data_IF_740896573283
#
_entry.id   IF_740896573283
#
_cell.length_a   1.000
_cell.length_b   1.000
_cell.length_c   1.000
_cell.angle_alpha   90.00
_cell.angle_beta   90.00
_cell.angle_gamma   90.00
#
_symmetry.space_group_name_H-M   'P 1'
#
loop_
_entity.id
_entity.type
_entity.pdbx_description
1 polymer ?
#
# COMPACT_ATOMS: atom_id res chain seq x y z
N UNK A 1 -36.32 22.10 26.26
CA UNK A 1 -35.33 22.68 24.68
C UNK A 1 -33.60 23.20 25.40
N UNK A 2 -34.00 23.39 26.57
CA UNK A 2 -31.95 23.40 27.22
C UNK A 2 -31.55 21.68 27.62
N UNK A 3 -32.13 20.88 27.72
CA UNK A 3 -31.85 19.47 27.68
C UNK A 3 -31.41 19.09 26.57
N UNK A 4 -31.99 18.87 25.36
CA UNK A 4 -31.53 18.31 24.18
C UNK A 4 -30.61 19.12 23.57
N UNK A 5 -30.12 20.27 23.76
CA UNK A 5 -28.83 20.89 23.67
C UNK A 5 -28.10 20.54 23.85
N UNK A 6 -27.86 20.34 25.59
CA UNK A 6 -26.93 19.48 25.96
C UNK A 6 -26.48 18.12 25.68
N UNK A 7 -27.09 16.56 25.45
CA UNK A 7 -26.80 15.88 24.97
C UNK A 7 -26.36 15.97 23.29
N UNK A 8 -26.28 16.86 22.65
CA UNK A 8 -26.05 16.48 21.30
C UNK A 8 -24.50 17.70 21.46
N UNK A 9 -23.96 18.33 22.42
CA UNK A 9 -23.45 18.83 22.87
C UNK A 9 -22.02 17.25 23.34
N UNK A 10 -22.64 17.00 24.13
CA UNK A 10 -21.92 15.99 24.93
C UNK A 10 -21.52 14.35 23.64
N UNK A 11 -22.50 14.52 22.76
CA UNK A 11 -22.25 13.60 21.80
C UNK A 11 -21.53 14.03 20.93
N UNK A 12 -21.38 15.43 20.62
CA UNK A 12 -20.27 16.06 19.46
C UNK A 12 -18.78 15.90 20.55
N UNK A 13 -18.82 16.30 21.83
CA UNK A 13 -17.61 16.03 22.24
C UNK A 13 -16.98 14.88 22.60
N UNK A 14 -17.91 12.96 22.72
CA UNK A 14 -17.61 12.16 22.58
C UNK A 14 -16.58 11.93 20.81
N UNK A 15 -17.40 12.03 20.12
CA UNK A 15 -17.03 11.75 18.76
C UNK A 15 -15.91 12.51 18.78
N UNK A 16 -15.85 13.46 19.01
CA UNK A 16 -14.59 14.60 18.90
C UNK A 16 -13.43 13.67 19.41
N UNK A 17 -13.45 12.93 20.60
CA UNK A 17 -12.78 12.54 21.62
C UNK A 17 -12.43 11.42 20.80
N UNK A 18 -13.39 10.31 20.19
CA UNK A 18 -13.01 9.07 19.96
C UNK A 18 -11.97 9.55 18.26
N UNK A 19 -12.69 10.39 17.79
CA UNK A 19 -11.63 10.61 16.13
C UNK A 19 -10.45 11.17 16.98
N UNK A 20 -10.05 12.05 17.78
CA UNK A 20 -8.85 12.17 18.46
C UNK A 20 -8.12 10.94 18.26
N UNK A 21 -8.74 9.68 19.18
CA UNK A 21 -7.86 9.05 19.43
C UNK A 21 -7.97 7.81 18.39
N UNK A 22 -8.58 7.74 17.48
CA UNK A 22 -8.50 7.25 16.69
C UNK A 22 -7.26 7.32 15.36
N UNK A 23 -7.19 9.09 15.25
CA UNK A 23 -5.86 9.54 14.67
C UNK A 23 -4.70 9.29 15.67
N UNK A 24 -4.70 9.36 16.72
CA UNK A 24 -3.10 9.44 17.30
C UNK A 24 -3.30 8.02 17.24
N UNK A 25 -4.14 6.73 17.62
CA UNK A 25 -3.39 5.20 17.41
C UNK A 25 -3.09 4.99 15.89
N UNK A 26 -4.05 5.33 14.43
CA UNK A 26 -3.35 5.25 13.09
C UNK A 26 -2.06 5.90 13.09
N UNK A 27 -1.91 7.34 13.55
CA UNK A 27 -0.36 7.85 13.57
C UNK A 27 0.48 6.90 13.89
N UNK A 28 0.78 6.46 15.44
CA UNK A 28 1.69 5.80 16.00
C UNK A 28 1.65 4.69 15.23
N UNK A 29 0.46 4.00 14.48
CA UNK A 29 0.54 2.70 14.00
C UNK A 29 1.41 3.00 12.66
N UNK A 30 1.29 3.86 12.21
CA UNK A 30 1.68 4.05 10.78
C UNK A 30 2.96 4.40 10.46
N UNK A 31 3.75 4.93 11.73
CA UNK A 31 5.44 5.53 12.07
C UNK A 31 5.68 4.16 12.65
N UNK A 32 4.81 3.43 13.35
CA UNK A 32 5.88 2.12 13.73
C UNK A 32 5.78 1.06 12.53
N UNK A 33 4.58 1.30 11.54
CA UNK A 33 4.82 0.25 10.00
C UNK A 33 6.44 0.54 9.68
N UNK A 34 6.29 1.57 9.51
CA UNK A 34 7.31 2.35 8.80
C UNK A 34 8.91 1.63 9.14
N UNK A 35 8.91 2.41 10.42
CA UNK A 35 10.67 1.89 11.17
C UNK A 35 10.23 0.38 11.18
N UNK A 36 9.40 -0.72 11.42
CA UNK A 36 9.57 -1.74 10.99
C UNK A 36 9.77 -2.30 9.45
N UNK A 37 9.04 -1.69 8.72
CA UNK A 37 9.34 -1.94 7.66
C UNK A 37 10.58 -1.64 6.84
N UNK A 38 11.38 -0.75 7.32
CA UNK A 38 12.51 -0.92 7.44
C UNK A 38 13.57 -1.70 8.06
N UNK A 39 13.48 -2.44 9.66
CA UNK A 39 13.84 -2.82 10.43
C UNK A 39 13.78 -4.12 9.96
N UNK A 40 12.68 -4.51 9.53
CA UNK A 40 12.46 -6.00 9.24
C UNK A 40 12.66 -6.64 8.01
N UNK A 41 12.55 -5.65 7.11
CA UNK A 41 12.65 -5.84 5.73
C UNK A 41 14.47 -5.47 4.78
N UNK A 42 14.71 -4.34 5.61
CA UNK A 42 16.53 -4.34 4.86
C UNK A 42 16.97 -5.22 5.05
N UNK A 43 16.99 -6.05 6.50
CA UNK A 43 18.43 -6.85 6.91
C UNK A 43 18.28 -8.04 6.32
N UNK A 44 17.35 -8.91 5.78
CA UNK A 44 17.31 -9.90 4.94
C UNK A 44 17.26 -9.70 3.59
N UNK A 45 16.87 -8.43 2.98
CA UNK A 45 17.37 -8.04 1.82
C UNK A 45 18.69 -7.89 1.21
N UNK A 46 19.66 -7.00 1.94
CA UNK A 46 20.99 -6.40 2.49
C UNK A 46 21.61 -7.80 1.89
N UNK A 47 20.73 -9.13 2.70
CA UNK A 47 21.90 -10.35 3.07
C UNK A 47 21.55 -10.84 2.00
N UNK A 48 20.52 -11.09 1.46
CA UNK A 48 20.12 -11.69 0.04
C UNK A 48 21.08 -11.35 -1.40
N UNK A 49 21.10 -10.03 -1.20
CA UNK A 49 21.26 -9.31 -2.44
C UNK A 49 22.93 -9.73 -2.44
N UNK A 50 23.06 -9.29 -1.33
CA UNK A 50 25.01 -9.81 -1.14
C UNK A 50 25.41 -11.37 -1.30
N UNK A 51 24.60 -12.45 -1.12
CA UNK A 51 24.51 -13.74 -1.40
C UNK A 51 24.37 -14.14 -2.81
N UNK A 52 23.40 -13.03 -3.28
CA UNK A 52 23.31 -13.56 -5.04
C UNK A 52 24.45 -12.59 -5.89
N UNK A 53 25.01 -12.29 -5.15
CA UNK A 53 25.98 -11.08 -5.73
C UNK A 53 25.88 -9.90 -6.90
N UNK A 54 24.31 -8.97 -6.50
CA UNK A 54 23.45 -8.47 -7.33
C UNK A 54 23.40 -7.11 -6.95
N UNK A 55 23.87 -6.04 -8.20
CA UNK A 55 23.48 -4.49 -7.43
C UNK A 55 22.89 -4.22 -9.12
N UNK A 56 22.18 -3.09 -8.71
CA UNK A 56 20.74 -2.48 -9.54
C UNK A 56 21.84 -1.90 -10.72
N UNK A 57 21.25 -2.27 -12.01
CA UNK A 57 21.75 -1.24 -13.00
C UNK A 57 21.35 -1.93 -14.15
N UNK A 58 21.14 -3.44 -14.17
CA UNK A 58 20.98 -4.39 -15.53
C UNK A 58 20.06 -4.77 -15.09
N UNK A 59 19.04 -5.33 -16.00
CA UNK A 59 17.45 -6.16 -16.15
C UNK A 59 17.71 -7.07 -15.57
N UNK A 60 18.84 -7.90 -15.10
CA UNK A 60 18.64 -9.09 -14.68
C UNK A 60 18.71 -9.35 -13.56
N UNK A 61 19.80 -8.51 -12.92
CA UNK A 61 20.59 -7.81 -11.28
C UNK A 61 18.69 -7.05 -10.36
N UNK A 62 18.42 -6.04 -11.27
CA UNK A 62 17.16 -5.40 -11.32
C UNK A 62 15.87 -6.11 -10.59
N UNK A 63 15.82 -6.97 -12.12
CA UNK A 63 14.83 -8.13 -11.31
C UNK A 63 14.95 -9.21 -10.35
N UNK A 64 16.42 -9.57 -9.74
CA UNK A 64 16.97 -10.16 -9.11
C UNK A 64 16.79 -9.40 -7.48
N UNK A 65 17.21 -8.31 -7.58
CA UNK A 65 16.45 -7.06 -6.29
C UNK A 65 15.46 -7.05 -6.46
N UNK A 66 14.43 -7.11 -6.81
CA UNK A 66 12.94 -6.55 -7.13
C UNK A 66 12.32 -7.74 -6.10
N UNK A 67 12.66 -9.29 -7.03
CA UNK A 67 12.33 -10.37 -6.17
C UNK A 67 12.61 -10.34 -4.79
N UNK A 68 13.66 -10.03 -5.01
CA UNK A 68 13.99 -10.14 -2.71
C UNK A 68 13.44 -8.73 -2.20
N UNK A 69 13.18 -7.58 -2.54
CA UNK A 69 12.62 -6.84 -1.61
C UNK A 69 11.58 -6.13 -1.64
N UNK A 70 10.68 -6.71 -2.42
CA UNK A 70 8.69 -6.33 -2.69
C UNK A 70 8.87 -7.74 -1.39
N UNK A 71 9.02 -8.86 -1.37
CA UNK A 71 8.44 -9.62 -0.38
C UNK A 71 9.20 -9.26 1.38
N UNK A 72 10.22 -8.82 1.22
CA UNK A 72 11.03 -8.47 2.03
C UNK A 72 10.12 -7.03 2.85
N UNK A 73 10.19 -5.85 2.26
CA UNK A 73 9.06 -4.64 2.41
C UNK A 73 7.58 -5.16 2.93
N UNK A 74 7.08 -6.30 2.85
CA UNK A 74 5.41 -6.76 3.43
C UNK A 74 5.61 -7.28 4.81
N UNK A 75 7.32 -7.70 5.38
CA UNK A 75 7.31 -8.03 7.02
C UNK A 75 7.40 -6.85 8.07
N UNK A 76 6.68 -5.48 7.01
CA UNK A 76 7.12 -4.93 8.54
C UNK A 76 5.27 -4.47 8.55
N UNK A 77 5.10 -5.01 7.80
CA UNK A 77 2.98 -5.03 7.53
C UNK A 77 2.72 -5.89 8.18
N UNK A 78 2.72 -7.15 8.83
CA UNK A 78 2.48 -8.25 9.00
C UNK A 78 1.89 -8.00 10.90
N UNK A 79 3.10 -7.19 11.35
CA UNK A 79 2.64 -7.38 13.21
C UNK A 79 1.04 -6.43 13.35
N UNK A 80 0.40 -5.72 12.22
CA UNK A 80 -0.36 -4.81 12.73
C UNK A 80 -1.87 -5.60 11.33
N UNK A 81 -1.22 -6.82 10.82
CA UNK A 81 -2.39 -7.59 10.00
C UNK A 81 -3.45 -7.80 10.80
N UNK A 82 -2.96 -8.41 12.01
CA UNK A 82 -4.44 -9.05 13.10
C UNK A 82 -4.73 -7.77 13.98
N UNK A 83 -4.02 -6.65 14.36
CA UNK A 83 -4.40 -5.72 15.65
C UNK A 83 -5.96 -5.00 15.57
N UNK A 84 -6.22 -4.90 16.77
CA UNK A 84 -7.67 -4.71 17.09
C UNK A 84 -7.70 -2.95 16.67
N UNK A 85 -8.88 -2.90 15.79
CA UNK A 85 -8.99 -1.25 15.50
C UNK A 85 -8.78 -1.20 13.40
N UNK A 86 -7.89 -1.94 13.12
CA UNK A 86 -7.29 -2.12 11.45
C UNK A 86 -8.66 -3.26 11.65
N UNK A 87 -9.71 -2.75 10.35
CA UNK A 87 -11.01 -3.04 10.22
C UNK A 87 -11.37 -2.70 9.11
N UNK A 88 -10.30 -1.34 8.33
CA UNK A 88 -10.98 -0.98 7.15
C UNK A 88 -9.94 -1.60 6.14
N UNK A 89 -10.57 -1.80 4.84
CA UNK A 89 -9.58 -2.06 4.05
C UNK A 89 -8.35 -1.11 3.40
N UNK A 90 -8.94 0.35 3.78
CA UNK A 90 -7.90 1.23 3.19
C UNK A 90 -6.53 1.03 4.12
N UNK A 91 -6.87 0.23 4.79
CA UNK A 91 -5.56 0.27 6.46
C UNK A 91 -4.62 -0.64 5.72
N UNK A 92 -5.18 -1.02 4.46
CA UNK A 92 -3.75 -2.13 4.10
C UNK A 92 -2.64 -1.03 2.48
N UNK A 93 -3.83 -0.10 2.55
CA UNK A 93 -3.28 0.76 1.51
C UNK A 93 -2.04 1.98 2.68
N UNK A 94 -2.67 2.23 3.52
CA UNK A 94 -1.97 3.29 4.49
C UNK A 94 -1.02 2.57 5.22
N UNK A 95 -1.50 1.46 5.41
CA UNK A 95 0.23 0.49 6.13
C UNK A 95 1.11 0.12 5.38
N UNK A 96 0.61 -0.66 4.04
CA UNK A 96 1.35 -0.56 3.30
C UNK A 96 2.25 0.34 2.55
N UNK A 97 1.80 1.46 2.09
CA UNK A 97 2.57 2.50 1.52
C UNK A 97 3.66 3.13 2.95
N UNK A 98 2.98 3.82 4.15
CA UNK A 98 3.74 3.23 5.40
C UNK A 98 5.46 2.49 5.88
N UNK A 99 4.94 1.17 5.35
CA UNK A 99 6.25 0.18 5.54
C UNK A 99 6.74 0.24 4.57
N UNK A 100 6.39 0.65 2.54
CA UNK A 100 7.08 0.77 1.55
C UNK A 100 7.95 2.34 1.57
N UNK A 101 7.47 2.96 1.86
CA UNK A 101 8.71 4.31 2.52
C UNK A 101 8.99 4.40 3.43
N UNK A 102 9.16 3.41 4.48
CA UNK A 102 10.00 3.44 5.41
C UNK A 102 11.04 2.78 4.84
N UNK A 103 10.83 1.59 3.93
CA UNK A 103 12.11 0.60 3.86
C UNK A 103 12.80 1.96 2.80
N UNK A 104 12.17 2.59 1.65
CA UNK A 104 12.77 3.46 0.84
C UNK A 104 13.54 4.74 1.08
N UNK A 105 13.11 5.52 2.49
CA UNK A 105 13.94 6.24 3.02
C UNK A 105 15.05 5.52 3.51
N UNK A 106 14.87 4.46 4.37
CA UNK A 106 17.11 4.20 5.34
C UNK A 106 17.76 3.45 3.90
N UNK A 107 17.02 2.99 3.04
CA UNK A 107 17.87 2.72 2.01
C UNK A 107 18.10 3.72 1.13
N UNK A 108 17.53 4.48 0.87
CA UNK A 108 17.95 5.58 0.21
C UNK A 108 19.23 6.86 1.33
N UNK A 109 19.09 6.54 2.38
CA UNK A 109 20.26 6.66 3.62
C UNK A 109 21.38 5.81 3.13
N UNK A 110 21.28 4.99 2.69
CA UNK A 110 22.32 3.62 2.80
C UNK A 110 23.21 3.88 1.77
N UNK A 111 22.33 4.53 0.55
CA UNK A 111 23.01 4.42 -0.71
C UNK A 111 23.83 5.82 -0.69
N UNK A 112 23.12 6.58 0.40
CA UNK A 112 23.85 8.24 0.49
C UNK A 112 24.89 8.03 1.13
N UNK A 113 25.42 7.03 1.96
CA UNK A 113 26.13 7.13 2.60
C UNK A 113 27.47 6.39 2.31
N UNK A 114 27.14 5.31 1.11
CA UNK A 114 27.99 4.59 0.79
C UNK A 114 28.43 5.92 -0.71
N UNK A 115 28.02 6.86 -0.64
CA UNK A 115 28.38 7.87 -2.46
C UNK A 115 28.77 9.29 -1.42
N UNK A 116 29.10 9.06 -0.26
CA UNK A 116 29.45 10.23 0.82
C UNK A 116 30.88 11.17 0.07
N UNK A 117 31.42 10.63 -0.73
CA UNK A 117 32.36 10.75 -1.83
C UNK A 117 32.44 11.95 -3.00
N UNK A 118 31.10 11.70 -2.99
CA UNK A 118 30.52 12.30 -4.57
C UNK A 118 29.01 12.80 -4.75
N UNK A 119 29.42 13.79 -3.81
CA UNK A 119 28.53 15.06 -3.40
C UNK A 119 27.54 15.13 -4.43
N UNK A 120 27.69 15.91 -5.64
CA UNK A 120 26.87 16.01 -6.91
C UNK A 120 26.07 14.48 -7.38
N UNK A 121 26.55 13.31 -7.32
CA UNK A 121 25.30 12.14 -7.89
C UNK A 121 24.49 12.02 -6.19
N UNK A 122 25.02 12.05 -5.28
CA UNK A 122 24.55 11.86 -4.05
C UNK A 122 22.93 13.16 -4.01
N UNK A 123 23.30 14.01 -4.05
CA UNK A 123 22.42 15.04 -4.14
C UNK A 123 21.30 14.44 -5.26
N UNK A 124 21.75 14.44 -6.51
CA UNK A 124 21.17 13.59 -7.76
C UNK A 124 20.28 12.32 -7.01
N UNK A 125 20.79 11.28 -6.65
CA UNK A 125 19.83 10.56 -6.14
C UNK A 125 18.71 10.79 -4.68
N UNK A 126 18.93 11.93 -4.50
CA UNK A 126 18.31 12.51 -2.75
C UNK A 126 17.02 12.58 -3.36
N UNK A 127 17.35 13.96 -4.13
CA UNK A 127 16.45 14.55 -5.03
C UNK A 127 15.09 13.21 -6.24
N UNK A 128 15.87 12.46 -6.54
CA UNK A 128 14.95 11.67 -7.47
C UNK A 128 14.39 10.85 -6.41
N UNK A 129 15.01 10.41 -5.83
CA UNK A 129 14.21 9.12 -4.53
C UNK A 129 12.81 10.19 -3.69
N UNK A 130 13.66 11.31 -3.12
CA UNK A 130 12.47 12.50 -2.52
C UNK A 130 11.13 12.28 -3.15
N UNK A 131 11.43 13.01 -4.63
CA UNK A 131 10.40 13.03 -5.46
C UNK A 131 9.23 12.03 -5.61
N UNK A 132 9.89 10.78 -5.99
CA UNK A 132 9.27 9.62 -7.14
C UNK A 132 9.32 8.40 -6.02
N UNK A 133 10.09 8.36 -4.91
CA UNK A 133 9.65 7.04 -4.04
C UNK A 133 7.87 7.33 -3.37
N UNK A 134 7.60 7.95 -3.26
CA UNK A 134 6.30 7.85 -2.73
C UNK A 134 5.05 7.47 -3.87
N UNK A 135 5.52 7.56 -5.28
CA UNK A 135 4.87 7.22 -5.88
C UNK A 135 5.43 5.65 -6.76
N UNK A 136 6.58 5.40 -6.15
CA UNK A 136 7.15 3.52 -6.48
C UNK A 136 6.86 2.73 -5.31
N UNK A 137 7.82 3.04 -4.39
CA UNK A 137 7.99 2.18 -3.55
C UNK A 137 6.69 2.27 -2.01
N UNK A 138 6.20 3.48 -2.04
CA UNK A 138 5.13 3.51 -1.47
C UNK A 138 3.90 2.97 -1.75
N UNK A 139 3.97 3.13 -3.32
CA UNK A 139 2.32 2.46 -4.14
C UNK A 139 2.64 1.47 -4.03
N UNK A 140 3.81 0.46 -4.15
CA UNK A 140 3.93 -0.85 -4.77
C UNK A 140 3.76 -1.78 -3.45
N UNK A 141 4.09 -1.60 -2.21
CA UNK A 141 4.03 -2.04 -1.08
C UNK A 141 2.76 -1.85 -1.08
N UNK A 142 1.82 -1.05 -1.28
CA UNK A 142 0.38 -0.68 -0.55
C UNK A 142 -0.68 -1.30 -1.87
N UNK A 143 -0.23 -1.63 -3.25
CA UNK A 143 -0.78 -2.24 -3.98
C UNK A 143 -0.71 -3.89 -3.14
N UNK A 144 0.42 -4.56 -2.85
CA UNK A 144 0.26 -5.81 -2.54
C UNK A 144 -0.20 -6.02 -0.91
N UNK A 145 -0.13 -4.71 -0.01
CA UNK A 145 -0.99 -4.59 1.22
C UNK A 145 -2.20 -4.62 1.00
N UNK A 146 -3.03 -3.71 -0.02
CA UNK A 146 -4.21 -3.88 -0.25
C UNK A 146 -4.96 -4.78 -0.76
N UNK A 147 -4.04 -5.87 -1.17
CA UNK A 147 -4.53 -7.13 -2.08
C UNK A 147 -4.58 -7.93 -1.05
N UNK A 148 -3.30 -7.94 -0.01
CA UNK A 148 -3.87 -8.99 1.19
C UNK A 148 -5.05 -8.11 2.31
N UNK A 149 -5.06 -7.30 2.43
CA UNK A 149 -6.31 -6.74 3.15
C UNK A 149 -7.78 -7.26 2.68
N UNK A 150 -8.01 -7.04 0.95
CA UNK A 150 -9.17 -7.52 0.75
C UNK A 150 -9.20 -9.04 0.61
N UNK A 151 -8.07 -9.62 0.64
CA UNK A 151 -8.32 -11.10 0.78
C UNK A 151 -8.60 -11.45 2.02
N UNK A 152 -8.22 -11.12 3.17
CA UNK A 152 -8.23 -11.17 4.55
C UNK A 152 -9.95 -10.90 5.10
N UNK A 153 -10.54 -10.12 4.03
CA UNK A 153 -12.17 -9.43 3.97
C UNK A 153 -13.32 -10.76 3.61
N UNK A 154 -12.52 -11.50 1.88
CA UNK A 154 -13.07 -12.15 1.20
C UNK A 154 -13.02 -13.34 2.24
N UNK A 155 -12.26 -13.79 3.62
CA UNK A 155 -11.84 -15.23 4.23
C UNK A 155 -10.81 -16.09 3.22
N UNK A 156 -9.89 -15.44 2.54
CA UNK A 156 -8.82 -16.04 1.49
C UNK A 156 -9.34 -16.83 1.20
N UNK A 157 -10.54 -16.74 0.32
CA UNK A 157 -10.90 -18.20 -0.72
C UNK A 157 -9.83 -18.08 -1.91
N UNK A 158 -9.33 -16.72 -2.79
CA UNK A 158 -8.51 -16.80 -3.57
C UNK A 158 -7.05 -16.26 -3.55
N UNK A 159 -6.73 -15.87 -1.71
CA UNK A 159 -5.61 -15.31 -1.14
C UNK A 159 -4.29 -15.44 -1.75
N UNK A 160 -3.75 -16.54 -2.35
CA UNK A 160 -2.43 -16.88 -2.88
C UNK A 160 -2.12 -16.06 -4.06
N UNK A 161 -3.27 -16.70 -5.15
CA UNK A 161 -2.96 -16.35 -6.48
C UNK A 161 -3.21 -15.02 -6.94
N UNK A 162 -3.93 -13.94 -6.16
CA UNK A 162 -3.97 -13.21 -6.29
C UNK A 162 -2.90 -11.77 -5.43
N UNK A 163 -1.92 -12.53 -4.66
CA UNK A 163 -1.21 -11.76 -3.66
C UNK A 163 -0.34 -11.67 -4.25
N UNK A 164 -0.08 -13.33 -5.32
CA UNK A 164 1.40 -13.36 -5.88
C UNK A 164 1.26 -12.69 -7.47
N UNK A 165 -0.12 -12.77 -7.98
CA UNK A 165 -0.12 -11.14 -9.07
C UNK A 165 0.05 -9.96 -8.85
N UNK A 166 -0.46 -9.67 -7.57
CA UNK A 166 0.34 -8.45 -7.15
C UNK A 166 1.54 -8.32 -6.86
N UNK A 167 2.47 -9.06 -6.63
CA UNK A 167 4.20 -8.99 -5.76
C UNK A 167 4.48 -8.83 -7.16
N UNK A 168 3.99 -10.08 -8.55
CA UNK A 168 4.73 -9.86 -9.57
C UNK A 168 4.30 -8.83 -10.94
N UNK A 169 2.93 -8.00 -10.38
CA UNK A 169 2.98 -6.50 -10.91
C UNK A 169 3.96 -5.50 -10.20
N UNK A 170 3.94 -5.69 -9.04
CA UNK A 170 5.47 -4.91 -7.99
C UNK A 170 6.83 -5.01 -8.97
N UNK A 171 6.89 -6.13 -8.35
CA UNK A 171 8.56 -7.03 -8.97
C UNK A 171 8.77 -6.45 -10.18
N UNK A 172 7.73 -6.57 -11.27
CA UNK A 172 7.88 -5.56 -12.84
C UNK A 172 7.89 -4.44 -12.84
N UNK A 173 7.37 -3.73 -11.71
CA UNK A 173 7.50 -1.58 -11.82
C UNK A 173 8.70 -2.11 -10.86
N UNK A 174 9.21 -2.26 -9.93
CA UNK A 174 10.55 -2.37 -9.78
C UNK A 174 11.97 -2.45 -10.16
N UNK A 175 11.29 -3.38 -10.98
CA UNK A 175 12.78 -4.12 -11.81
C UNK A 175 12.58 -2.67 -13.16
N UNK A 176 11.83 -2.38 -13.55
CA UNK A 176 12.09 -1.34 -14.32
C UNK A 176 12.28 0.32 -13.83
N UNK A 177 12.16 0.30 -12.32
CA UNK A 177 12.93 1.30 -11.81
C UNK A 177 14.26 1.05 -11.54
N UNK A 178 14.81 0.19 -11.34
CA UNK A 178 15.91 -0.24 -11.15
C UNK A 178 16.98 -0.57 -12.49
N UNK A 179 16.40 -1.06 -13.58
CA UNK A 179 16.87 -0.92 -14.37
C UNK A 179 17.02 0.58 -15.34
N UNK A 180 18.14 1.08 -15.68
CA UNK A 180 18.18 2.18 -15.97
C UNK A 180 18.78 2.16 -17.51
N UNK A 181 17.80 1.56 -18.46
CA UNK A 181 18.47 1.51 -20.11
C UNK A 181 19.12 2.89 -20.75
N UNK A 182 18.47 4.32 -20.33
CA UNK A 182 18.75 5.29 -21.15
C UNK A 182 19.29 6.11 -20.76
N UNK A 183 20.41 7.12 -21.08
CA UNK A 183 20.90 8.53 -20.45
C UNK A 183 20.05 9.51 -20.26
N UNK A 184 20.38 10.18 -19.48
CA UNK A 184 19.51 11.35 -19.21
C UNK A 184 19.48 12.37 -20.40
N UNK A 185 18.13 13.37 -20.25
CA UNK A 185 17.16 12.93 -19.67
C UNK A 185 16.37 11.76 -19.36
N UNK A 186 16.00 11.36 -20.63
CA UNK A 186 14.95 9.90 -20.91
C UNK A 186 15.30 9.70 -19.98
N UNK A 187 16.12 8.94 -19.31
CA UNK A 187 15.59 8.17 -18.04
C UNK A 187 14.85 8.65 -17.02
N UNK A 188 14.50 9.59 -16.82
CA UNK A 188 13.55 10.53 -15.67
C UNK A 188 12.87 10.83 -16.52
N UNK A 189 12.41 10.69 -17.60
CA UNK A 189 11.45 10.47 -18.36
C UNK A 189 10.73 9.44 -17.97
N UNK A 190 11.40 8.08 -18.16
CA UNK A 190 11.57 6.74 -18.02
C UNK A 190 10.69 6.46 -16.46
N UNK A 191 11.43 6.94 -15.58
CA UNK A 191 11.36 7.00 -14.40
C UNK A 191 10.08 7.63 -13.45
N UNK A 192 9.37 8.77 -14.49
CA UNK A 192 8.53 9.00 -14.02
C UNK A 192 7.54 8.34 -15.25
N UNK A 193 7.28 8.25 -15.98
CA UNK A 193 6.52 6.82 -16.86
C UNK A 193 5.71 5.40 -15.38
N UNK A 194 7.20 5.16 -14.67
CA UNK A 194 7.31 4.10 -14.04
C UNK A 194 6.20 4.18 -13.09
N UNK A 195 6.81 5.48 -12.43
CA UNK A 195 5.83 6.10 -11.28
C UNK A 195 3.94 6.55 -11.77
N UNK A 196 4.00 7.26 -12.50
CA UNK A 196 2.67 7.13 -13.11
C UNK A 196 2.09 5.69 -13.42
N UNK A 197 2.34 4.71 -14.18
CA UNK A 197 1.95 3.12 -14.08
C UNK A 197 2.08 2.54 -12.45
N UNK A 198 2.51 2.89 -11.87
CA UNK A 198 2.15 2.59 -10.61
C UNK A 198 0.83 3.07 -9.41
N UNK A 199 1.13 4.66 -10.03
CA UNK A 199 -0.37 4.99 -9.51
C UNK A 199 -2.00 4.27 -10.06
N UNK A 200 -1.77 4.26 -11.61
CA UNK A 200 -2.95 3.86 -11.71
C UNK A 200 -3.21 2.15 -11.77
N UNK A 201 -1.84 1.34 -11.32
CA UNK A 201 -1.84 -0.08 -10.88
C UNK A 201 -2.91 0.18 -9.56
N UNK A 202 -2.82 0.89 -8.82
CA UNK A 202 -3.02 0.88 -6.93
C UNK A 202 -4.48 1.65 -7.29
N UNK A 203 -4.66 2.20 -8.07
CA UNK A 203 -5.85 3.04 -8.44
C UNK A 203 -6.55 1.86 -8.99
N UNK A 204 -6.12 0.72 -10.20
CA UNK A 204 -7.14 -0.61 -10.54
C UNK A 204 -7.28 -1.57 -9.59
N UNK A 205 -6.51 -1.40 -8.59
CA UNK A 205 -6.45 -2.78 -7.15
C UNK A 205 -7.45 -2.19 -6.60
N UNK A 206 -7.70 -0.80 -6.22
CA UNK A 206 -8.42 0.24 -5.29
C UNK A 206 -9.88 -0.01 -6.26
N UNK A 207 -10.01 -0.13 -7.33
CA UNK A 207 -11.46 0.45 -8.13
C UNK A 207 -11.99 -1.11 -7.84
N UNK A 208 -10.96 -2.38 -7.96
CA UNK A 208 -11.16 -3.82 -7.78
C UNK A 208 -11.88 -4.12 -6.55
N UNK A 209 -11.37 -3.85 -5.58
CA UNK A 209 -11.25 -3.81 -3.77
C UNK A 209 -12.94 -3.50 -3.61
N UNK A 210 -13.08 -2.21 -4.36
CA UNK A 210 -14.54 -1.06 -3.65
C UNK A 210 -15.58 -1.84 -4.83
N UNK A 211 -15.50 -2.49 -6.35
CA UNK A 211 -16.61 -3.25 -6.86
C UNK A 211 -17.01 -4.57 -6.00
N UNK A 212 -15.94 -5.32 -5.87
CA UNK A 212 -16.21 -6.66 -5.05
C UNK A 212 -17.02 -6.05 -3.73
N UNK A 213 -17.29 -4.99 -3.17
CA UNK A 213 -17.48 -4.59 -2.15
C UNK A 213 -19.11 -4.29 -2.19
N UNK A 214 -19.70 -3.77 -3.62
CA UNK A 214 -20.81 -2.96 -3.82
C UNK A 214 -21.70 -4.49 -3.69
N UNK A 215 -21.17 -5.36 -3.98
CA UNK A 215 -22.38 -6.53 -4.51
C UNK A 215 -22.68 -7.15 -3.02
N UNK A 216 -21.54 -7.35 -2.42
CA UNK A 216 -22.40 -7.75 -0.76
C UNK A 216 -23.10 -6.61 -0.19
N UNK A 217 -23.07 -5.52 -0.23
CA UNK A 217 -24.01 -4.50 0.08
C UNK A 217 -25.49 -4.27 -0.41
N UNK A 218 -25.71 -3.85 -1.73
CA UNK A 218 -26.15 -4.18 -2.54
C UNK A 218 -26.93 -5.40 -2.00
N UNK A 219 -27.06 -6.39 -2.16
CA UNK A 219 -27.29 -7.77 -1.57
C UNK A 219 -27.77 -7.94 0.08
N UNK A 220 -27.41 -7.44 0.68
CA UNK A 220 -27.55 -7.16 1.61
C UNK A 220 -28.54 -5.93 2.19
N UNK A 221 -28.75 -5.13 1.40
CA UNK A 221 -29.69 -3.71 1.52
C UNK A 221 -31.03 -4.49 1.02
N UNK A 222 -31.12 -5.22 -0.50
CA UNK A 222 -31.69 -5.74 -0.83
C UNK A 222 -32.60 -7.19 -0.01
N UNK A 223 -31.94 -7.66 0.79
CA UNK A 223 -32.05 -8.63 1.89
C UNK A 223 -32.87 -7.53 2.96
N UNK A 224 -32.33 -6.64 3.44
CA UNK A 224 -33.06 -6.17 4.79
C UNK A 224 -34.30 -5.21 4.55
N UNK A 225 -34.53 -5.09 2.93
CA UNK A 225 -36.22 -4.67 2.72
C UNK A 225 -36.50 -5.47 1.30
N UNK A 226 -36.92 -7.09 1.89
CA UNK A 226 -37.85 -7.34 1.31
C UNK A 226 -38.57 -6.82 0.44
N UNK A 227 -38.48 -7.01 -1.02
CA UNK A 227 -39.63 -6.34 -1.52
C UNK A 227 -40.96 -6.91 -1.24
N UNK A 228 -41.95 -6.07 -0.86
CA UNK A 228 -43.50 -6.49 -0.34
C UNK A 228 -43.81 -7.33 -1.57
N UNK A 229 -44.03 -8.82 -1.18
CA UNK A 229 -44.08 -9.97 -2.18
C UNK A 229 -46.21 -9.89 -3.02
N UNK A 230 -46.21 -9.16 -2.04
CA UNK A 230 -48.52 -8.29 -3.01
C UNK A 230 -47.69 -7.54 -4.00
N UNK A 231 -46.64 -6.64 -4.40
CA UNK A 231 -46.70 -5.74 -5.08
C UNK A 231 -46.44 -6.29 -6.74
N UNK A 232 -45.42 -7.38 -6.47
CA UNK A 232 -45.51 -8.17 -7.92
C UNK A 232 -46.02 -9.19 -8.12
N UNK A 233 -47.05 -9.69 -7.37
CA UNK A 233 -48.51 -10.29 -7.72
C UNK A 233 -49.76 -9.69 -7.83
N UNK A 234 -49.84 -8.53 -8.24
CA UNK A 234 -50.72 -7.52 -8.35
C UNK A 234 -50.51 -7.06 -9.95
N UNK A 235 -49.42 -6.92 -10.18
CA UNK A 235 -48.91 -6.47 -11.52
C UNK A 235 -48.97 -7.48 -12.91
N UNK A 236 -48.94 -8.97 -11.94
CA UNK A 236 -49.29 -9.85 -12.76
C UNK A 236 -50.96 -10.26 -13.02
N UNK A 237 -51.20 -10.04 -12.33
CA UNK A 237 -53.10 -10.35 -12.53
C UNK A 237 -54.02 -8.79 -13.32
N UNK A 238 -52.54 -8.03 -14.14
CA UNK A 238 -53.96 -7.15 -14.80
C UNK A 238 -52.81 -7.38 -16.32
#
# INVERSE_FOLDING_TARGET
MAVVRDSEVLEALELSRLRKRYRVVLFTRVVATALLGAALGLPPAIALQRAAGVAPGDLMPALVVALIEEPAKVLGVVWVLFRPGVRLRMDGVIYGAAAGMGFAAFETALYSLARINSVGVLLGVLWLRALLAPFSHGTWTAIVCATIWSERFAGWRRGGPRILAALGVVVLLHTFWDWRPLPLPWNFVWLVAVAGTSVVALRLVLRHANAASAVPCALRSAAKYPPNLRTLRNSAAK
#
